data_IF_013580896076
#
_entry.id   IF_013580896076
#
_cell.length_a   1.000
_cell.length_b   1.000
_cell.length_c   1.000
_cell.angle_alpha   90.00
_cell.angle_beta   90.00
_cell.angle_gamma   90.00
#
_symmetry.space_group_name_H-M   'P 1'
#
loop_
_entity.id
_entity.type
_entity.pdbx_description
1 polymer ?
#
# COMPACT_ATOMS: atom_id res chain seq x y z
N UNK A 1 -54.59 -7.66 46.97
CA UNK A 1 -52.75 -7.89 47.20
C UNK A 1 -52.14 -7.01 45.91
N UNK A 2 -52.94 -6.13 45.61
CA UNK A 2 -52.73 -5.02 44.38
C UNK A 2 -51.94 -3.60 44.26
N UNK A 3 -51.72 -3.20 45.61
CA UNK A 3 -51.30 -1.85 45.55
C UNK A 3 -49.74 -1.73 45.67
N UNK A 4 -49.17 -3.18 46.39
CA UNK A 4 -47.98 -3.08 47.40
C UNK A 4 -46.91 -3.23 45.81
N UNK A 5 -47.38 -4.40 44.94
CA UNK A 5 -47.13 -4.80 43.71
C UNK A 5 -46.78 -3.63 42.92
N UNK A 6 -47.66 -2.60 42.73
CA UNK A 6 -47.46 -1.64 41.77
C UNK A 6 -46.33 -0.66 42.00
N UNK A 7 -46.60 -0.48 43.41
CA UNK A 7 -45.21 1.09 44.54
C UNK A 7 -44.07 0.25 44.01
N UNK A 8 -43.77 -1.12 44.17
CA UNK A 8 -42.21 -1.71 44.28
C UNK A 8 -42.24 -1.92 42.55
N UNK A 9 -42.56 -1.90 41.65
CA UNK A 9 -42.54 -2.02 40.18
C UNK A 9 -42.07 -0.55 39.84
N UNK A 10 -42.92 0.40 40.72
CA UNK A 10 -42.11 1.66 40.04
C UNK A 10 -40.91 2.16 40.23
N UNK A 11 -40.75 1.94 41.85
CA UNK A 11 -39.56 2.39 42.67
C UNK A 11 -38.84 1.37 41.62
N UNK A 12 -38.35 0.28 41.40
CA UNK A 12 -37.63 -0.99 40.79
C UNK A 12 -37.63 0.57 39.40
N UNK A 13 -38.35 0.19 38.32
CA UNK A 13 -38.01 1.38 37.46
C UNK A 13 -37.58 2.81 37.48
N UNK A 14 -37.91 3.29 38.83
CA UNK A 14 -37.10 4.74 38.91
C UNK A 14 -35.70 4.79 39.30
N UNK A 15 -35.23 3.43 40.19
CA UNK A 15 -33.95 3.14 41.03
C UNK A 15 -32.84 2.60 39.64
N UNK A 16 -33.85 1.65 38.67
CA UNK A 16 -32.92 1.17 36.88
C UNK A 16 -32.56 2.27 36.25
N UNK A 17 -33.63 3.44 36.05
CA UNK A 17 -33.65 5.16 35.28
C UNK A 17 -32.46 5.93 36.41
N UNK A 18 -32.51 5.27 37.61
CA UNK A 18 -31.12 6.29 38.12
C UNK A 18 -30.10 5.68 38.35
N UNK A 19 -29.77 4.46 37.80
CA UNK A 19 -28.77 3.41 37.27
C UNK A 19 -28.57 3.77 35.96
N UNK A 20 -29.39 4.15 34.94
CA UNK A 20 -28.99 4.40 33.88
C UNK A 20 -28.36 5.54 33.61
N UNK A 21 -28.54 6.27 34.49
CA UNK A 21 -28.75 8.04 34.40
C UNK A 21 -27.24 8.24 35.06
N UNK A 22 -26.92 7.65 36.02
CA UNK A 22 -25.25 6.92 36.16
C UNK A 22 -24.86 6.35 35.17
N UNK A 23 -24.42 7.17 34.09
CA UNK A 23 -23.30 6.93 32.96
C UNK A 23 -22.65 6.80 33.49
N UNK A 24 -21.56 5.58 33.75
CA UNK A 24 -20.34 5.39 34.29
C UNK A 24 -19.33 6.47 34.10
N UNK A 25 -18.94 7.19 34.74
CA UNK A 25 -17.94 7.89 34.65
C UNK A 25 -16.86 7.52 34.39
N UNK A 26 -16.39 6.75 33.68
CA UNK A 26 -15.65 6.62 33.64
C UNK A 26 -14.44 7.31 33.98
N UNK A 27 -13.80 6.99 35.26
CA UNK A 27 -12.37 7.66 35.68
C UNK A 27 -11.83 7.98 34.48
N UNK A 28 -11.28 9.18 34.34
CA UNK A 28 -9.96 9.44 33.66
C UNK A 28 -8.98 8.69 33.66
N UNK A 29 -8.26 7.69 32.68
CA UNK A 29 -7.23 7.26 32.97
C UNK A 29 -6.14 7.76 33.46
N UNK A 30 -5.40 7.37 34.96
CA UNK A 30 -3.85 7.79 35.29
C UNK A 30 -3.11 7.87 33.97
N UNK A 31 -2.62 8.65 33.84
CA UNK A 31 -1.39 8.58 32.92
C UNK A 31 -0.06 8.83 33.58
N UNK A 32 0.39 8.04 33.84
CA UNK A 32 2.44 7.89 34.05
C UNK A 32 3.22 8.96 33.22
N UNK A 33 4.26 9.12 33.36
CA UNK A 33 4.96 9.72 32.48
C UNK A 33 6.24 9.64 32.28
N UNK A 34 7.06 9.64 31.04
CA UNK A 34 8.48 9.03 30.70
C UNK A 34 9.33 10.02 31.23
N UNK A 35 10.30 9.81 31.32
CA UNK A 35 11.52 11.25 31.74
C UNK A 35 11.39 11.97 29.91
N UNK A 36 11.39 13.04 30.07
CA UNK A 36 11.37 13.97 28.06
C UNK A 36 13.22 13.48 27.54
N UNK A 37 12.65 13.41 26.02
CA UNK A 37 13.67 13.56 25.54
C UNK A 37 13.66 14.47 24.31
N UNK A 38 14.51 15.10 24.52
CA UNK A 38 14.70 16.35 23.61
C UNK A 38 12.61 17.53 23.76
N UNK A 39 12.37 17.87 22.69
CA UNK A 39 10.98 18.32 22.95
C UNK A 39 9.91 17.14 22.94
N UNK A 40 10.09 16.14 23.07
CA UNK A 40 8.93 14.90 23.19
C UNK A 40 8.86 14.69 24.63
N UNK A 41 7.45 14.81 25.25
CA UNK A 41 6.83 13.97 26.47
C UNK A 41 5.54 12.91 26.25
N UNK A 42 5.95 12.05 26.61
CA UNK A 42 5.17 10.97 26.61
C UNK A 42 4.76 10.37 27.74
N UNK A 43 2.76 11.02 27.66
CA UNK A 43 2.48 10.35 29.05
C UNK A 43 1.69 9.07 28.92
N UNK A 44 1.16 8.39 29.70
CA UNK A 44 0.71 7.04 29.50
C UNK A 44 0.29 6.56 30.08
N UNK A 45 -0.60 5.87 29.96
CA UNK A 45 -1.80 4.87 30.74
C UNK A 45 -1.28 3.83 31.43
N UNK A 46 -1.28 3.34 32.49
CA UNK A 46 -0.54 2.72 33.06
C UNK A 46 -0.52 0.98 32.49
N UNK A 47 0.77 0.58 32.31
CA UNK A 47 0.88 -1.06 31.21
C UNK A 47 0.76 -0.78 29.97
N UNK A 48 1.03 0.54 29.88
CA UNK A 48 2.02 0.28 28.15
C UNK A 48 2.97 1.24 27.80
N UNK A 49 4.18 0.63 28.83
CA UNK A 49 5.09 1.43 29.29
C UNK A 49 5.77 1.16 27.96
N UNK A 50 6.02 -0.03 27.30
CA UNK A 50 6.45 -0.14 26.55
C UNK A 50 6.13 0.55 25.67
N UNK A 51 5.18 0.42 24.94
CA UNK A 51 4.81 1.18 23.97
C UNK A 51 4.95 2.64 23.72
N UNK A 52 4.63 2.90 24.82
CA UNK A 52 5.40 4.46 25.03
C UNK A 52 6.74 4.72 24.59
N UNK A 53 7.44 3.54 25.17
CA UNK A 53 8.60 3.75 24.61
C UNK A 53 9.32 4.01 23.42
N UNK A 54 8.99 3.08 22.81
CA UNK A 54 8.74 2.97 21.31
C UNK A 54 8.13 4.38 20.21
N UNK A 55 7.13 4.95 20.80
CA UNK A 55 6.84 6.22 20.52
C UNK A 55 7.52 7.19 20.47
N UNK A 56 8.27 7.04 22.16
CA UNK A 56 9.21 8.32 22.39
C UNK A 56 10.40 8.06 21.76
N UNK A 57 11.12 6.99 21.09
CA UNK A 57 12.17 6.66 20.58
C UNK A 57 11.90 7.46 18.94
N UNK A 58 10.74 6.62 18.29
CA UNK A 58 10.49 7.28 16.95
C UNK A 58 9.81 8.46 16.62
N UNK A 59 9.89 9.12 17.83
CA UNK A 59 9.11 10.23 17.64
C UNK A 59 9.73 11.56 16.69
N UNK A 60 11.36 11.68 17.65
CA UNK A 60 11.86 12.83 17.11
C UNK A 60 12.29 12.39 15.72
N UNK A 61 12.56 11.20 14.89
CA UNK A 61 13.46 10.74 14.06
C UNK A 61 11.85 10.97 12.90
N UNK A 62 11.04 10.74 13.22
CA UNK A 62 9.86 11.06 12.58
C UNK A 62 9.30 12.48 12.51
N UNK A 63 9.63 13.36 13.25
CA UNK A 63 9.48 14.98 13.25
C UNK A 63 10.62 15.51 12.20
N UNK A 64 11.66 14.94 12.46
CA UNK A 64 12.81 15.16 11.91
C UNK A 64 12.27 15.31 10.43
N UNK A 65 12.09 13.85 9.53
CA UNK A 65 11.85 13.98 8.73
C UNK A 65 10.38 14.53 7.87
N UNK A 66 9.85 14.74 8.70
CA UNK A 66 8.10 15.98 8.32
C UNK A 66 8.69 17.16 8.28
N UNK A 67 9.54 17.64 9.36
CA UNK A 67 10.02 19.24 9.02
C UNK A 67 10.83 18.95 7.82
N UNK A 68 11.60 17.73 7.10
CA UNK A 68 12.11 18.01 5.76
C UNK A 68 11.29 18.74 4.75
N UNK A 69 10.17 18.45 4.72
CA UNK A 69 9.46 19.76 3.46
C UNK A 69 9.04 20.77 4.19
N UNK A 70 8.83 21.45 5.95
CA UNK A 70 8.41 22.46 6.45
C UNK A 70 9.93 23.36 6.63
N UNK A 71 10.55 23.35 6.06
CA UNK A 71 11.88 24.43 5.93
C UNK A 71 11.39 25.82 6.12
N UNK A 72 12.17 26.60 7.36
CA UNK A 72 12.34 28.00 7.00
C UNK A 72 11.01 28.83 7.87
N UNK A 73 9.97 27.45 7.61
CA UNK A 73 9.12 27.24 8.75
C UNK A 73 9.07 27.51 10.43
N UNK A 74 7.64 27.74 11.32
CA UNK A 74 7.92 27.56 12.30
C UNK A 74 7.92 25.83 12.87
N UNK A 75 8.67 25.59 13.79
CA UNK A 75 8.59 24.00 14.46
C UNK A 75 7.84 24.16 15.56
N UNK A 76 7.31 23.02 15.90
CA UNK A 76 7.12 22.91 17.63
C UNK A 76 7.97 22.80 18.11
N UNK A 77 7.61 23.71 19.43
CA UNK A 77 8.88 23.55 20.77
C UNK A 77 8.71 22.52 21.59
N UNK A 78 7.61 22.34 22.17
CA UNK A 78 7.33 21.06 23.00
C UNK A 78 6.21 19.96 22.51
N UNK A 79 6.54 18.71 22.39
CA UNK A 79 5.12 18.10 21.90
C UNK A 79 5.09 17.29 23.16
N UNK A 80 3.40 17.11 23.09
CA UNK A 80 3.03 16.33 24.42
C UNK A 80 2.16 15.06 23.61
N UNK A 81 3.10 13.82 24.03
CA UNK A 81 2.23 12.56 23.47
C UNK A 81 1.16 11.56 24.67
N UNK A 82 0.05 11.78 24.51
CA UNK A 82 -0.59 11.18 25.59
C UNK A 82 -0.92 9.57 25.22
N UNK A 83 -0.45 8.89 25.77
CA UNK A 83 -1.30 7.18 25.30
C UNK A 83 -2.19 6.45 26.05
N UNK A 84 -3.55 6.15 25.41
CA UNK A 84 -4.33 5.52 26.61
C UNK A 84 -5.19 4.05 25.62
N UNK A 85 -5.06 3.38 26.46
CA UNK A 85 -5.31 2.42 26.49
C UNK A 85 -6.90 1.97 24.33
N UNK A 86 -7.60 2.60 25.12
CA UNK A 86 -8.82 2.80 24.15
C UNK A 86 -9.48 3.82 23.73
N UNK A 87 -9.96 4.32 22.31
CA UNK A 87 -10.34 5.65 21.88
C UNK A 87 -11.55 6.26 23.20
N UNK A 88 -12.23 5.43 23.50
CA UNK A 88 -13.21 6.14 24.35
C UNK A 88 -12.75 6.54 25.51
N UNK A 89 -11.34 6.38 25.82
CA UNK A 89 -10.84 6.97 26.60
C UNK A 89 -10.17 8.67 25.90
N UNK A 90 -10.15 8.78 24.62
CA UNK A 90 -9.16 10.11 24.44
C UNK A 90 -9.83 11.76 24.66
N UNK A 91 -11.03 11.66 25.11
CA UNK A 91 -12.24 12.65 25.37
C UNK A 91 -11.76 13.14 26.95
N UNK A 92 -11.11 12.33 27.48
CA UNK A 92 -10.94 12.67 28.99
C UNK A 92 -9.64 12.47 29.40
N UNK A 93 -8.55 12.30 28.35
CA UNK A 93 -7.03 12.95 28.27
C UNK A 93 -7.11 14.32 27.29
N UNK A 94 -7.91 14.32 26.44
CA UNK A 94 -8.13 16.06 25.72
C UNK A 94 -7.64 16.98 26.56
N UNK A 95 -7.17 17.72 25.82
CA UNK A 95 -7.12 19.39 26.43
C UNK A 95 -8.28 19.82 27.07
N UNK A 96 -8.07 20.79 28.18
CA UNK A 96 -9.60 21.27 28.62
C UNK A 96 -10.50 22.23 27.74
N UNK A 97 -11.51 22.00 27.19
CA UNK A 97 -12.31 22.34 26.27
C UNK A 97 -12.31 22.34 24.98
N UNK A 98 -11.56 21.20 24.84
CA UNK A 98 -11.16 20.63 23.05
C UNK A 98 -12.10 19.70 22.41
N UNK A 99 -11.83 18.52 24.14
CA UNK A 99 -12.97 17.34 23.54
C UNK A 99 -11.98 16.68 22.80
N UNK A 100 -12.65 15.02 21.85
CA UNK A 100 -12.24 14.33 21.22
C UNK A 100 -13.40 13.81 19.99
N UNK A 101 -13.40 13.38 19.21
CA UNK A 101 -14.23 12.89 18.88
C UNK A 101 -14.46 11.03 18.93
N UNK A 102 -15.25 10.97 19.17
CA UNK A 102 -15.93 9.82 19.25
C UNK A 102 -15.50 8.24 18.42
N UNK A 103 -15.35 8.63 16.79
CA UNK A 103 -14.39 7.92 16.29
C UNK A 103 -13.10 7.80 16.15
N UNK A 104 -12.19 8.80 16.95
CA UNK A 104 -10.81 8.96 16.49
C UNK A 104 -9.96 7.83 16.94
N UNK A 105 -9.00 7.58 16.55
CA UNK A 105 -7.97 6.28 17.48
C UNK A 105 -6.68 7.27 17.37
N UNK A 106 -6.67 8.43 16.83
CA UNK A 106 -5.50 9.61 17.24
C UNK A 106 -6.15 10.73 17.21
N UNK A 107 -5.80 11.70 17.99
CA UNK A 107 -6.10 13.24 17.96
C UNK A 107 -4.96 14.02 18.33
N UNK A 108 -4.50 14.97 16.92
CA UNK A 108 -3.59 16.72 17.53
C UNK A 108 -4.63 17.91 17.70
N UNK A 109 -3.71 18.37 18.57
CA UNK A 109 -4.22 19.66 18.77
C UNK A 109 -2.88 20.59 18.13
N UNK A 110 -2.90 20.80 17.39
CA UNK A 110 -1.31 21.84 16.66
C UNK A 110 -1.36 22.73 17.44
N UNK A 111 -1.84 23.58 17.73
CA UNK A 111 -1.89 25.33 18.51
C UNK A 111 -0.96 24.79 20.25
N UNK A 112 -1.29 23.37 20.40
CA UNK A 112 -1.23 23.30 21.56
C UNK A 112 0.27 22.03 21.94
N UNK A 113 0.58 21.71 20.90
CA UNK A 113 1.45 20.57 20.37
C UNK A 113 1.35 19.47 21.24
N UNK A 114 -0.09 19.13 21.55
CA UNK A 114 -0.55 17.95 22.32
C UNK A 114 -1.27 17.01 20.86
N UNK A 115 -0.59 15.53 21.48
CA UNK A 115 -0.99 14.41 20.63
C UNK A 115 -1.96 13.45 21.80
N UNK A 116 -3.06 13.17 21.47
CA UNK A 116 -3.58 12.36 21.98
C UNK A 116 -3.70 10.76 21.42
N UNK A 117 -3.05 9.43 21.44
CA UNK A 117 -3.45 8.46 20.82
C UNK A 117 -3.92 7.18 21.83
N UNK A 118 -4.59 6.42 20.46
CA UNK A 118 -4.98 5.26 21.44
C UNK A 118 -4.64 3.52 20.64
N UNK A 119 -4.26 2.42 21.05
CA UNK A 119 -3.92 1.38 21.05
C UNK A 119 -5.06 0.48 20.45
N UNK A 120 -6.39 0.65 20.69
CA UNK A 120 -7.35 0.04 20.13
C UNK A 120 -8.38 0.76 19.86
N UNK A 121 -9.30 0.57 19.50
CA UNK A 121 -10.60 1.01 18.81
C UNK A 121 -11.72 -0.68 19.28
N UNK A 122 -12.42 -0.57 20.51
CA UNK A 122 -13.22 -1.85 20.94
C UNK A 122 -12.58 -2.92 21.05
N UNK A 123 -12.66 -3.87 20.13
CA UNK A 123 -11.97 -5.14 19.82
C UNK A 123 -10.99 -5.01 18.74
N UNK A 124 -10.82 -3.83 17.92
CA UNK A 124 -9.71 -3.73 16.91
C UNK A 124 -8.41 -3.31 17.71
N UNK A 125 -7.48 -3.76 17.02
CA UNK A 125 -6.00 -3.06 17.64
C UNK A 125 -5.51 -2.03 16.43
N UNK A 126 -5.01 -0.98 16.80
CA UNK A 126 -4.29 -0.19 15.72
C UNK A 126 -2.72 -0.09 15.91
N UNK A 127 -2.20 0.18 14.51
CA UNK A 127 -1.10 0.66 14.94
C UNK A 127 -0.98 2.17 15.62
N UNK A 128 -0.18 2.17 16.88
CA UNK A 128 -0.12 3.62 17.26
C UNK A 128 0.86 4.13 17.04
N UNK A 129 1.94 3.73 16.18
CA UNK A 129 3.11 4.29 15.25
C UNK A 129 2.65 4.93 14.32
N UNK A 130 2.41 4.32 13.59
CA UNK A 130 1.72 4.68 12.21
C UNK A 130 0.78 5.85 12.61
N UNK A 131 -0.44 6.22 13.51
CA UNK A 131 -1.20 6.92 14.19
C UNK A 131 -0.21 8.25 14.76
N UNK A 132 1.01 7.66 15.66
CA UNK A 132 1.62 8.89 15.88
C UNK A 132 2.41 9.59 14.75
N UNK A 133 2.90 9.46 13.65
CA UNK A 133 3.33 9.39 12.41
C UNK A 133 2.14 10.63 11.79
N UNK A 134 0.84 10.26 11.78
CA UNK A 134 -0.21 11.11 11.07
C UNK A 134 -0.20 12.30 12.24
N UNK A 135 -0.37 12.07 13.87
CA UNK A 135 -0.79 13.74 13.94
C UNK A 135 0.29 14.13 14.08
N UNK A 136 1.45 14.11 14.74
CA UNK A 136 3.12 14.61 14.31
C UNK A 136 2.38 15.36 13.10
N UNK A 137 1.89 14.98 11.92
CA UNK A 137 2.08 15.61 10.40
C UNK A 137 1.40 16.81 11.10
N UNK A 138 0.26 16.66 11.27
CA UNK A 138 -1.04 17.71 11.91
C UNK A 138 -0.29 18.20 12.72
N UNK A 139 0.74 18.27 13.33
CA UNK A 139 1.10 18.99 14.88
C UNK A 139 2.46 19.75 14.05
N UNK A 140 3.00 19.65 12.95
CA UNK A 140 4.12 20.18 12.79
C UNK A 140 3.79 21.27 11.38
N UNK A 141 2.47 20.29 10.82
CA UNK A 141 1.77 21.35 9.62
C UNK A 141 1.05 22.35 10.35
N UNK A 142 0.21 22.47 11.40
CA UNK A 142 -0.45 23.39 12.68
C UNK A 142 0.18 24.14 12.64
N UNK A 143 1.61 23.74 13.22
CA UNK A 143 2.81 24.71 13.58
C UNK A 143 3.32 25.79 12.20
N UNK A 144 3.38 25.51 11.54
CA UNK A 144 4.16 25.83 10.13
C UNK A 144 3.55 26.82 9.40
N UNK A 145 2.11 26.37 9.40
CA UNK A 145 1.20 27.22 8.36
C UNK A 145 -0.31 27.62 8.98
N UNK A 146 -0.65 26.67 10.22
CA UNK A 146 -1.55 26.73 11.25
C UNK A 146 -3.03 26.54 9.80
N UNK A 147 -4.42 27.87 10.37
CA UNK A 147 -5.43 27.34 9.41
C UNK A 147 -5.45 28.01 8.18
N UNK A 148 -4.18 28.77 7.71
CA UNK A 148 -4.14 29.10 6.49
C UNK A 148 -3.69 27.81 5.50
N UNK A 149 -3.68 26.28 6.40
CA UNK A 149 -3.83 25.49 5.53
C UNK A 149 -5.40 24.66 5.04
N UNK A 150 -5.86 24.36 4.35
CA UNK A 150 -6.89 24.01 3.86
C UNK A 150 -7.16 22.62 4.27
N UNK A 151 -8.50 21.73 5.02
CA UNK A 151 -8.60 20.95 5.46
C UNK A 151 -8.13 19.53 4.67
N UNK A 152 -8.00 19.31 3.22
CA UNK A 152 -7.35 18.74 2.02
C UNK A 152 -6.09 18.65 2.52
N UNK A 153 -5.61 19.92 2.69
CA UNK A 153 -4.19 20.00 2.52
C UNK A 153 -3.11 19.72 4.12
N UNK A 154 -3.78 19.64 5.13
CA UNK A 154 -3.79 19.18 6.30
C UNK A 154 -3.93 17.28 6.37
N UNK A 155 -4.91 16.60 5.62
CA UNK A 155 -5.18 15.37 6.06
C UNK A 155 -4.06 14.30 5.01
N UNK A 156 -3.80 15.51 3.36
CA UNK A 156 -3.21 14.96 2.29
C UNK A 156 -2.04 15.16 2.99
N UNK A 157 -1.03 15.52 3.48
CA UNK A 157 0.26 16.08 4.09
C UNK A 157 0.40 14.84 5.33
N UNK A 158 -0.43 14.61 6.13
CA UNK A 158 -0.48 13.75 7.21
C UNK A 158 -0.51 12.54 7.01
N UNK A 159 -1.33 11.83 5.87
CA UNK A 159 -1.51 10.62 4.70
C UNK A 159 -0.35 10.70 3.98
N UNK A 160 0.70 11.63 3.85
CA UNK A 160 1.58 11.71 2.88
C UNK A 160 2.99 10.80 3.84
N UNK A 161 2.92 11.18 5.50
CA UNK A 161 3.99 11.22 6.37
C UNK A 161 3.81 9.60 7.06
N UNK A 162 2.41 9.60 7.25
CA UNK A 162 1.76 8.05 8.06
C UNK A 162 2.77 7.07 7.31
N UNK A 163 2.65 6.76 6.29
CA UNK A 163 2.93 5.48 5.75
C UNK A 163 2.15 4.70 5.33
N UNK A 164 0.62 5.26 5.18
CA UNK A 164 -0.65 4.48 5.51
C UNK A 164 -0.86 4.12 4.53
N UNK A 165 -0.46 2.61 3.76
CA UNK A 165 -1.34 1.99 2.73
C UNK A 165 -3.00 1.57 2.74
N UNK A 166 -3.74 2.15 2.51
CA UNK A 166 -4.96 1.76 2.26
C UNK A 166 -5.61 0.91 1.51
N UNK A 167 -5.82 0.06 1.20
CA UNK A 167 -6.38 -0.09 0.33
C UNK A 167 -7.28 0.06 -0.37
N UNK A 168 -8.32 0.25 0.63
CA UNK A 168 -9.86 1.10 0.40
C UNK A 168 -9.99 2.49 -0.36
N UNK A 169 -8.23 3.08 0.03
CA UNK A 169 -8.03 4.29 -0.54
C UNK A 169 -7.59 4.26 -2.00
N UNK A 170 -7.31 2.97 -2.58
CA UNK A 170 -6.80 2.77 -3.49
C UNK A 170 -8.02 2.63 -4.44
N UNK A 171 -8.58 1.60 -3.68
CA UNK A 171 -10.22 1.35 -4.44
C UNK A 171 -11.03 2.45 -4.78
N UNK A 172 -10.85 3.24 -3.64
CA UNK A 172 -11.66 4.59 -3.74
C UNK A 172 -10.84 5.31 -5.13
N UNK A 173 -9.74 5.58 -5.11
CA UNK A 173 -8.78 6.58 -6.36
C UNK A 173 -9.01 5.90 -7.83
N UNK A 174 -9.58 4.59 -7.79
CA UNK A 174 -9.77 3.41 -9.09
C UNK A 174 -11.07 4.01 -9.44
N UNK A 175 -11.73 3.84 -8.74
CA UNK A 175 -13.22 4.07 -8.62
C UNK A 175 -13.65 5.81 -9.00
N UNK A 176 -12.75 6.36 -8.89
CA UNK A 176 -13.16 7.99 -9.14
C UNK A 176 -12.51 8.06 -10.55
N UNK A 177 -11.29 7.40 -10.94
CA UNK A 177 -10.50 7.47 -12.70
C UNK A 177 -11.47 6.99 -13.10
N UNK A 178 -12.05 5.64 -13.11
CA UNK A 178 -12.97 4.66 -14.12
C UNK A 178 -14.42 5.91 -14.00
N UNK A 179 -14.93 5.69 -13.13
CA UNK A 179 -16.70 6.42 -12.98
C UNK A 179 -16.88 7.65 -12.94
N UNK A 180 -15.82 8.34 -12.40
CA UNK A 180 -15.39 9.82 -11.93
C UNK A 180 -16.09 10.19 -10.64
N UNK A 181 -16.64 10.93 -9.77
CA UNK A 181 -17.07 11.63 -8.89
C UNK A 181 -15.86 11.93 -7.93
N UNK A 182 -14.65 12.32 -8.90
CA UNK A 182 -13.91 13.37 -8.39
C UNK A 182 -14.14 14.52 -7.36
N UNK A 183 -13.93 15.09 -6.31
CA UNK A 183 -14.68 16.01 -5.84
C UNK A 183 -14.11 17.23 -6.53
N UNK A 184 -14.76 18.52 -7.02
CA UNK A 184 -14.20 19.77 -7.10
C UNK A 184 -13.36 20.34 -6.38
N UNK A 185 -12.37 20.69 -6.86
CA UNK A 185 -11.18 21.69 -5.55
C UNK A 185 -12.27 22.41 -4.89
N UNK A 186 -12.48 23.49 -5.40
CA UNK A 186 -13.77 24.46 -4.55
C UNK A 186 -14.44 24.23 -3.62
N UNK A 187 -15.09 22.15 -3.51
CA UNK A 187 -15.93 21.75 -2.63
C UNK A 187 -15.02 20.87 -1.57
N UNK A 188 -14.04 20.69 -2.04
CA UNK A 188 -13.05 19.28 -1.24
C UNK A 188 -13.67 19.84 0.39
N UNK A 189 -12.92 20.73 0.85
CA UNK A 189 -12.88 21.09 2.06
C UNK A 189 -14.02 21.06 2.82
N UNK A 190 -15.23 21.61 2.03
CA UNK A 190 -16.64 21.18 2.22
C UNK A 190 -17.39 19.79 2.52
N UNK A 191 -16.63 19.15 1.68
CA UNK A 191 -17.13 17.42 1.36
C UNK A 191 -16.50 16.70 2.79
N UNK A 192 -15.78 16.94 3.38
CA UNK A 192 -15.14 16.14 4.18
C UNK A 192 -16.12 15.85 5.50
N UNK A 193 -16.62 14.16 5.59
CA UNK A 193 -17.49 13.16 6.21
C UNK A 193 -16.91 14.32 8.10
N UNK A 194 -18.19 13.73 8.85
CA UNK A 194 -17.91 13.91 10.56
C UNK A 194 -17.15 13.31 10.65
N UNK A 195 -16.87 11.54 10.28
CA UNK A 195 -16.03 11.28 10.75
C UNK A 195 -14.82 10.39 9.70
N UNK A 196 -13.71 10.50 10.31
CA UNK A 196 -12.54 9.75 9.57
C UNK A 196 -12.43 8.51 8.53
N UNK A 197 -12.30 8.43 7.63
CA UNK A 197 -12.11 7.42 6.65
C UNK A 197 -11.65 7.62 5.57
N UNK A 198 -10.38 6.34 5.78
CA UNK A 198 -9.84 6.06 3.77
C UNK A 198 -10.44 5.94 3.05
N UNK A 199 -11.61 5.40 3.16
CA UNK A 199 -12.54 4.63 2.14
C UNK A 199 -13.18 6.24 1.69
N UNK A 200 -13.06 7.30 2.11
CA UNK A 200 -14.09 8.27 1.82
C UNK A 200 -13.12 9.31 1.08
N UNK A 201 -14.02 9.74 -0.14
CA UNK A 201 -13.34 9.99 -1.45
C UNK A 201 -12.74 11.32 -0.98
N UNK A 202 -12.71 12.13 -0.02
CA UNK A 202 -12.19 13.44 0.20
C UNK A 202 -10.75 13.37 0.57
N UNK A 203 -10.81 12.40 2.07
CA UNK A 203 -9.37 12.01 2.42
C UNK A 203 -8.96 11.41 1.11
N UNK A 204 -9.19 10.44 0.73
CA UNK A 204 -8.68 9.84 -0.69
C UNK A 204 -7.64 10.60 -1.86
N UNK A 205 -8.59 11.84 -2.13
CA UNK A 205 -8.74 12.82 -3.25
C UNK A 205 -7.27 13.65 -2.57
N UNK A 206 -7.17 14.03 -1.26
CA UNK A 206 -6.25 14.79 -0.75
C UNK A 206 -5.29 13.78 -0.23
N UNK A 207 -5.19 12.94 0.04
CA UNK A 207 -3.97 12.28 -0.06
C UNK A 207 -3.33 11.90 -1.62
N UNK A 208 -3.84 11.97 -2.58
CA UNK A 208 -3.54 11.57 -3.65
C UNK A 208 -3.15 12.72 -4.52
N UNK A 209 -3.67 13.93 -4.49
CA UNK A 209 -3.29 15.27 -4.60
C UNK A 209 -2.29 15.49 -3.73
N UNK A 210 -2.32 16.31 -2.61
CA UNK A 210 -0.96 16.21 -2.21
C UNK A 210 0.27 15.61 -2.40
N UNK A 211 -0.21 14.41 -2.61
CA UNK A 211 1.28 13.32 -3.13
C UNK A 211 1.33 13.62 -4.64
N UNK A 212 0.48 13.76 -5.52
CA UNK A 212 0.97 14.95 -6.61
C UNK A 212 2.04 15.72 -6.55
N UNK A 213 1.37 16.95 -6.03
CA UNK A 213 1.76 18.23 -5.62
C UNK A 213 3.55 17.99 -4.84
N UNK A 214 3.18 16.81 -4.39
CA UNK A 214 4.63 16.69 -3.75
C UNK A 214 5.87 16.02 -4.26
N UNK A 215 5.63 15.08 -5.70
CA UNK A 215 6.19 14.90 -6.81
C UNK A 215 6.63 15.76 -7.96
N UNK A 216 5.91 16.49 -8.21
CA UNK A 216 5.65 17.61 -9.21
C UNK A 216 6.92 18.24 -9.12
N UNK A 217 7.60 18.30 -10.00
CA UNK A 217 8.25 19.62 -10.28
C UNK A 217 7.75 20.50 -10.72
N UNK A 218 8.53 21.63 -10.74
CA UNK A 218 8.35 23.33 -11.15
C UNK A 218 8.00 23.52 -12.74
N UNK A 219 8.34 22.74 -13.24
CA UNK A 219 8.23 22.70 -15.28
C UNK A 219 8.01 21.72 -15.51
N UNK A 220 7.21 21.01 -16.50
CA UNK A 220 6.35 19.89 -16.94
C UNK A 220 7.60 19.09 -17.19
N UNK A 221 8.68 19.03 -16.81
CA UNK A 221 9.98 18.05 -17.37
C UNK A 221 10.41 16.87 -16.27
N UNK A 222 9.80 15.84 -16.29
CA UNK A 222 9.62 14.61 -15.78
C UNK A 222 11.25 14.73 -15.43
N UNK A 223 12.84 15.52 -15.92
CA UNK A 223 13.84 15.43 -15.34
C UNK A 223 13.92 16.76 -13.82
N UNK A 224 12.97 17.25 -13.94
CA UNK A 224 12.16 18.04 -12.55
C UNK A 224 11.99 17.36 -11.49
N UNK A 225 11.56 16.25 -11.61
CA UNK A 225 10.77 15.78 -10.72
C UNK A 225 11.21 14.76 -9.36
N UNK A 226 10.73 15.07 -8.36
CA UNK A 226 11.42 14.25 -7.16
C UNK A 226 12.31 14.99 -6.13
N UNK A 227 12.88 16.11 -6.34
CA UNK A 227 13.59 16.93 -4.88
C UNK A 227 12.88 17.58 -4.35
N UNK A 228 11.42 17.73 -4.52
CA UNK A 228 10.17 18.04 -3.57
C UNK A 228 10.34 19.88 -3.26
N UNK A 229 11.13 20.34 -4.22
CA UNK A 229 11.25 21.50 -3.98
C UNK A 229 10.18 22.64 -4.04
N UNK A 230 9.48 22.28 -5.19
CA UNK A 230 8.40 23.23 -5.16
C UNK A 230 7.03 22.77 -4.30
N UNK A 231 6.91 21.59 -3.89
CA UNK A 231 6.50 21.79 -2.61
C UNK A 231 6.57 22.26 -1.29
N UNK A 232 7.70 22.19 -0.86
CA UNK A 232 8.82 22.71 0.03
C UNK A 232 8.43 24.39 -0.21
N UNK A 233 8.49 24.97 -1.51
CA UNK A 233 7.96 26.13 -1.32
C UNK A 233 6.91 27.00 -1.41
N UNK A 234 5.90 25.92 -2.02
CA UNK A 234 4.84 26.42 -1.97
C UNK A 234 4.35 26.21 -0.35
N UNK A 235 4.66 25.52 0.90
CA UNK A 235 3.98 25.47 1.61
C UNK A 235 4.83 26.53 2.60
N UNK A 236 5.81 26.93 2.27
CA UNK A 236 6.96 28.00 3.07
C UNK A 236 5.85 29.29 2.55
N UNK A 237 5.74 29.39 1.07
CA UNK A 237 4.69 30.82 0.94
C UNK A 237 3.16 30.97 1.34
N UNK A 238 2.56 29.93 1.39
CA UNK A 238 1.52 29.74 2.13
C UNK A 238 1.10 30.17 3.73
N UNK A 239 2.35 29.46 4.57
CA UNK A 239 2.99 29.58 5.59
C UNK A 239 3.07 30.90 5.93
N UNK A 240 3.49 31.82 4.99
CA UNK A 240 4.11 33.75 4.78
C UNK A 240 2.52 33.91 4.72
N UNK A 241 1.54 33.58 4.76
CA UNK A 241 0.16 34.23 3.91
C UNK A 241 -0.22 34.59 3.13
N UNK A 242 0.81 33.78 1.79
CA UNK A 242 0.26 34.34 0.17
C UNK A 242 -0.98 33.34 0.11
N UNK A 243 -1.98 33.52 -0.82
CA UNK A 243 -3.16 32.85 -1.40
C UNK A 243 -2.42 31.25 -1.54
N UNK A 244 -3.32 30.37 -1.66
CA UNK A 244 -2.87 29.08 -2.55
C UNK A 244 -2.77 29.02 -3.53
N UNK A 245 -2.97 30.03 -4.79
CA UNK A 245 -3.23 30.06 -6.00
C UNK A 245 -2.13 30.87 -6.21
N UNK A 246 -1.85 31.53 -5.56
CA UNK A 246 -0.43 32.55 -5.86
C UNK A 246 0.96 31.87 -5.42
N UNK A 247 0.77 31.03 -3.99
CA UNK A 247 1.68 29.93 -3.96
C UNK A 247 2.19 29.07 -5.21
N UNK A 248 0.81 28.13 -5.78
CA UNK A 248 0.97 27.51 -6.64
C UNK A 248 1.77 27.96 -7.69
N UNK A 249 1.34 29.20 -8.30
CA UNK A 249 2.32 29.71 -9.51
C UNK A 249 3.33 30.23 -9.00
N UNK A 250 3.43 30.60 -8.19
CA UNK A 250 5.75 31.12 -7.88
C UNK A 250 6.14 29.48 -7.34
N UNK A 251 5.44 28.36 -7.03
CA UNK A 251 5.87 27.13 -6.63
C UNK A 251 6.14 26.32 -7.69
N UNK A 252 5.09 26.66 -8.76
CA UNK A 252 4.88 25.30 -10.02
C UNK A 252 4.92 25.77 -11.43
N UNK A 253 4.78 27.66 -11.03
CA UNK A 253 4.60 28.04 -12.79
C UNK A 253 3.06 28.42 -13.06
N UNK A 254 2.19 27.06 -12.24
CA UNK A 254 0.51 26.93 -12.84
C UNK A 254 -0.52 27.56 -11.78
N UNK A 255 -1.15 28.09 -11.78
CA UNK A 255 -2.56 28.22 -10.60
C UNK A 255 -2.81 26.70 -9.94
N UNK A 256 -3.75 27.02 -8.74
CA UNK A 256 -3.62 24.92 -8.19
C UNK A 256 -4.97 24.72 -8.65
N UNK A 257 -5.87 25.11 -9.45
CA UNK A 257 -6.48 24.89 -10.59
C UNK A 257 -6.32 24.36 -11.90
N UNK A 258 -5.28 24.69 -12.06
CA UNK A 258 -5.02 24.23 -13.17
C UNK A 258 -3.63 22.70 -13.22
N UNK A 259 -3.00 22.94 -11.38
CA UNK A 259 -2.54 21.72 -11.46
C UNK A 259 -3.38 20.31 -10.78
N UNK A 260 -4.65 20.91 -10.30
CA UNK A 260 -5.89 19.69 -9.82
C UNK A 260 -6.07 18.85 -11.53
N UNK A 261 -6.41 19.65 -12.28
CA UNK A 261 -6.41 19.43 -13.88
C UNK A 261 -5.56 18.17 -13.77
N UNK A 262 -4.39 18.29 -13.80
CA UNK A 262 -3.25 17.62 -14.02
C UNK A 262 -3.28 16.57 -13.29
N UNK A 263 -3.41 16.67 -12.02
CA UNK A 263 -3.84 15.63 -11.36
C UNK A 263 -4.85 14.81 -11.84
N UNK A 264 -5.77 15.16 -12.09
CA UNK A 264 -7.09 14.47 -12.59
C UNK A 264 -6.39 13.44 -13.59
N UNK A 265 -5.80 13.97 -14.53
CA UNK A 265 -5.07 13.16 -15.61
C UNK A 265 -4.46 12.62 -15.52
N UNK A 266 -3.41 12.72 -14.75
CA UNK A 266 -2.21 11.91 -14.24
C UNK A 266 -3.23 10.69 -13.30
N UNK A 267 -3.61 10.77 -12.18
CA UNK A 267 -5.03 9.55 -12.05
C UNK A 267 -5.71 9.01 -12.82
N UNK A 268 -6.32 9.51 -13.89
CA UNK A 268 -6.88 8.97 -14.55
C UNK A 268 -6.24 8.14 -15.48
N UNK A 269 -4.69 8.59 -15.95
CA UNK A 269 -3.78 7.38 -16.96
C UNK A 269 -3.03 6.63 -15.99
N UNK A 270 -3.10 6.57 -14.70
CA UNK A 270 -2.99 5.80 -13.70
C UNK A 270 -3.45 4.65 -14.04
N UNK A 271 -4.44 4.74 -13.60
CA UNK A 271 -5.68 3.84 -13.16
C UNK A 271 -6.26 3.06 -14.69
N UNK A 272 -6.78 3.85 -15.59
CA UNK A 272 -6.77 3.72 -17.00
C UNK A 272 -5.79 2.63 -17.71
N UNK A 273 -4.72 3.18 -17.33
CA UNK A 273 -3.80 1.99 -18.16
C UNK A 273 -3.44 0.97 -17.35
N UNK A 274 -3.89 0.56 -16.10
CA UNK A 274 -3.39 -0.53 -15.47
C UNK A 274 -3.81 -1.62 -15.91
N UNK A 275 -5.43 -1.97 -16.30
CA UNK A 275 -5.31 -2.95 -17.25
C UNK A 275 -4.77 -3.66 -18.09
N UNK A 276 -4.11 -2.90 -18.88
CA UNK A 276 -3.52 -3.00 -20.06
C UNK A 276 -1.67 -4.04 -19.88
N UNK A 277 -1.30 -3.63 -18.68
CA UNK A 277 -0.29 -4.04 -18.06
C UNK A 277 -1.00 -5.22 -17.25
N UNK A 278 -1.83 -5.85 -17.04
CA UNK A 278 -2.96 -6.76 -16.34
C UNK A 278 -2.95 -7.71 -17.72
N UNK A 279 -3.63 -7.28 -18.21
CA UNK A 279 -3.70 -8.16 -19.87
C UNK A 279 -2.79 -8.74 -20.35
N UNK A 280 -1.67 -7.78 -20.72
CA UNK A 280 -0.39 -7.99 -21.19
C UNK A 280 0.52 -9.44 -20.30
N UNK A 281 0.48 -9.34 -19.10
CA UNK A 281 0.76 -10.95 -17.98
C UNK A 281 -0.15 -11.61 -18.41
N UNK A 282 -1.66 -11.38 -18.22
CA UNK A 282 -2.47 -12.56 -18.51
C UNK A 282 -2.39 -13.26 -19.82
N UNK A 283 -1.84 -12.87 -21.27
CA UNK A 283 -1.59 -13.09 -22.22
C UNK A 283 0.12 -13.92 -22.20
N UNK A 284 1.12 -13.41 -21.68
CA UNK A 284 1.99 -14.53 -21.17
C UNK A 284 1.71 -15.32 -20.17
N UNK A 285 1.17 -15.39 -19.19
CA UNK A 285 0.49 -16.84 -18.15
C UNK A 285 0.27 -17.71 -19.28
N UNK A 286 -1.14 -17.35 -20.01
CA UNK A 286 -1.60 -17.94 -20.91
C UNK A 286 -0.76 -18.34 -21.80
N UNK A 287 0.30 -18.23 -22.67
CA UNK A 287 0.83 -18.25 -23.58
C UNK A 287 2.09 -19.88 -22.73
N UNK A 288 2.57 -19.29 -21.27
CA UNK A 288 3.25 -20.14 -20.59
C UNK A 288 2.19 -22.02 -20.85
N UNK A 289 1.25 -21.43 -20.08
CA UNK A 289 0.23 -22.24 -20.05
C UNK A 289 0.12 -23.18 -21.31
N UNK A 290 -0.30 -22.87 -22.13
CA UNK A 290 -0.10 -23.72 -23.58
C UNK A 290 1.06 -23.89 -23.98
N UNK A 291 2.02 -23.61 -23.51
CA UNK A 291 3.28 -23.89 -23.93
C UNK A 291 3.64 -25.60 -23.04
N UNK A 292 3.06 -25.19 -21.53
CA UNK A 292 3.57 -26.60 -20.92
C UNK A 292 2.13 -27.70 -20.82
N UNK A 293 1.23 -27.20 -21.50
CA UNK A 293 0.41 -28.00 -22.21
C UNK A 293 0.81 -28.52 -23.32
N UNK A 294 1.67 -27.95 -24.27
CA UNK A 294 1.98 -28.43 -25.86
C UNK A 294 2.92 -29.09 -25.12
N UNK A 295 3.83 -28.99 -24.50
CA UNK A 295 5.08 -29.99 -23.90
C UNK A 295 4.62 -30.90 -23.08
N UNK A 296 3.54 -31.14 -22.21
CA UNK A 296 3.35 -32.15 -21.68
C UNK A 296 2.55 -33.40 -22.67
N UNK A 297 1.98 -32.55 -23.75
CA UNK A 297 1.28 -33.66 -24.76
C UNK A 297 2.23 -34.30 -25.75
N UNK A 298 3.08 -33.58 -25.80
CA UNK A 298 4.33 -34.21 -26.38
C UNK A 298 5.14 -35.40 -26.01
N UNK A 299 5.40 -35.00 -24.63
CA UNK A 299 6.30 -35.74 -23.43
C UNK A 299 5.32 -36.88 -23.46
N UNK A 300 4.11 -37.08 -23.05
CA UNK A 300 3.09 -37.91 -23.31
C UNK A 300 3.22 -39.17 -24.57
N UNK A 301 3.10 -38.35 -25.87
CA UNK A 301 3.22 -39.08 -27.12
C UNK A 301 4.54 -39.44 -27.00
N UNK A 302 5.46 -38.92 -27.04
CA UNK A 302 7.37 -39.56 -27.29
C UNK A 302 7.41 -40.82 -26.16
N UNK A 303 6.33 -40.51 -25.36
CA UNK A 303 6.36 -41.99 -24.29
C UNK A 303 5.60 -43.18 -24.74
N UNK A 304 5.03 -42.84 -25.01
CA UNK A 304 3.72 -43.83 -26.13
C UNK A 304 4.74 -44.39 -27.16
N UNK A 305 5.40 -43.69 -28.00
CA UNK A 305 6.54 -43.88 -29.63
C UNK A 305 7.62 -44.62 -28.98
N UNK A 306 8.24 -44.33 -28.07
CA UNK A 306 9.28 -45.31 -27.09
C UNK A 306 8.86 -46.31 -26.58
N UNK A 307 7.86 -46.70 -26.56
CA UNK A 307 7.26 -48.14 -25.64
C UNK A 307 6.73 -49.15 -26.93
N UNK A 308 6.30 -47.91 -28.03
CA UNK A 308 6.41 -49.07 -29.49
C UNK A 308 7.34 -49.82 -28.99
N UNK A 309 8.23 -48.88 -29.87
CA UNK A 309 9.87 -49.30 -30.14
C UNK A 309 10.45 -50.09 -29.50
N UNK A 310 10.52 -50.06 -28.17
CA UNK A 310 11.00 -51.18 -27.26
C UNK A 310 10.08 -52.34 -27.47
N UNK A 311 9.03 -52.55 -27.15
CA UNK A 311 8.28 -53.69 -28.18
C UNK A 311 8.87 -54.41 -29.48
N UNK A 312 8.60 -53.74 -30.30
CA UNK A 312 9.21 -54.03 -31.88
C UNK A 312 10.43 -54.45 -31.83
N UNK A 313 10.97 -53.97 -30.82
CA UNK A 313 12.71 -54.12 -30.38
C UNK A 313 13.13 -55.22 -30.25
N UNK A 314 12.55 -55.62 -29.00
CA UNK A 314 11.93 -56.61 -27.97
C UNK A 314 11.42 -58.02 -29.33
N UNK A 315 10.38 -57.88 -29.93
CA UNK A 315 10.39 -58.88 -30.59
C UNK A 315 11.06 -58.94 -31.72
N UNK A 316 11.77 -58.45 -32.08
CA UNK A 316 12.85 -58.28 -33.21
C UNK A 316 13.95 -59.35 -32.29
N UNK A 317 14.77 -58.64 -31.61
CA UNK A 317 16.06 -59.75 -30.89
C UNK A 317 15.07 -60.72 -30.19
N UNK A 318 14.05 -61.25 -29.88
CA UNK A 318 12.91 -63.17 -30.09
C UNK A 318 13.48 -63.51 -31.59
N UNK A 319 12.80 -62.67 -32.29
CA UNK A 319 13.00 -63.22 -34.05
C UNK A 319 14.65 -63.94 -34.24
N UNK A 320 15.63 -62.89 -33.97
CA UNK A 320 17.02 -62.78 -34.27
C UNK A 320 16.98 -64.21 -33.17
N UNK A 321 17.48 -64.18 -32.00
CA UNK A 321 17.38 -65.21 -30.71
C UNK A 321 16.87 -66.40 -31.33
N UNK A 322 15.56 -66.42 -31.69
CA UNK A 322 15.26 -67.87 -33.07
C UNK A 322 16.06 -68.36 -33.77
N UNK A 323 16.74 -67.18 -34.47
CA UNK A 323 17.52 -67.57 -35.46
C UNK A 323 18.58 -68.75 -35.37
N UNK A 324 18.83 -69.50 -34.95
CA UNK A 324 19.98 -70.36 -34.63
C UNK A 324 21.41 -69.73 -35.37
N UNK A 325 22.31 -69.64 -34.73
CA UNK A 325 23.66 -68.90 -35.80
C UNK A 325 23.76 -69.59 -36.48
N UNK A 326 24.11 -69.90 -37.60
CA UNK A 326 24.30 -70.45 -38.75
C UNK A 326 26.02 -70.27 -38.98
N UNK A 327 26.04 -72.05 -38.21
CA UNK A 327 27.82 -71.50 -38.42
C UNK A 327 28.36 -71.73 -39.88
N UNK A 328 28.43 -70.51 -40.50
CA UNK A 328 29.17 -70.29 -41.80
C UNK A 328 30.53 -71.12 -41.58
N UNK A 329 30.64 -72.45 -42.14
CA UNK A 329 32.00 -72.78 -42.24
C UNK A 329 33.21 -72.15 -42.55
N UNK A 330 34.49 -72.33 -42.73
CA UNK A 330 35.31 -71.42 -42.81
C UNK A 330 35.53 -71.34 -44.43
N UNK A 331 36.05 -70.40 -44.31
CA UNK A 331 35.74 -70.01 -45.97
C UNK A 331 36.93 -70.99 -46.39
N UNK A 332 36.74 -71.38 -47.92
CA UNK A 332 37.47 -72.36 -47.94
C UNK A 332 37.82 -71.69 -49.60
N UNK A 333 39.28 -71.16 -49.67
CA UNK A 333 38.95 -70.74 -51.57
C UNK A 333 39.27 -71.74 -52.42
N UNK A 334 38.67 -71.44 -53.67
CA UNK A 334 38.46 -72.71 -55.09
C UNK A 334 39.68 -72.31 -55.40
N UNK A 335 40.36 -73.67 -55.73
CA UNK A 335 41.51 -73.60 -56.59
C UNK A 335 42.26 -72.64 -57.63
N UNK A 336 42.82 -71.67 -57.39
CA UNK A 336 43.29 -70.97 -58.36
C UNK A 336 42.39 -69.55 -58.19
N UNK A 337 41.66 -69.33 -56.67
CA UNK A 337 41.18 -68.38 -56.10
C UNK A 337 42.19 -67.44 -55.46
N UNK A 338 42.82 -66.00 -55.00
CA UNK A 338 43.68 -65.64 -54.57
C UNK A 338 42.67 -64.79 -54.07
N UNK A 339 42.82 -65.17 -52.48
CA UNK A 339 42.10 -64.67 -51.11
C UNK A 339 42.60 -63.00 -50.93
N UNK A 340 43.31 -62.45 -51.53
CA UNK A 340 43.88 -61.34 -51.33
C UNK A 340 43.64 -60.00 -52.64
N UNK A 341 42.80 -60.41 -53.63
CA UNK A 341 42.73 -59.87 -54.36
C UNK A 341 41.70 -58.48 -54.49
N UNK A 342 41.67 -57.50 -53.80
CA UNK A 342 41.03 -56.47 -53.63
C UNK A 342 40.14 -55.98 -55.10
N UNK A 343 39.35 -56.72 -55.76
CA UNK A 343 38.63 -56.18 -56.85
C UNK A 343 37.21 -55.06 -56.00
N UNK A 344 37.94 -54.34 -55.79
CA UNK A 344 37.17 -52.87 -55.69
C UNK A 344 37.02 -52.27 -56.89
N UNK A 345 35.88 -52.35 -57.50
CA UNK A 345 35.07 -51.84 -58.93
C UNK A 345 35.41 -50.72 -58.40
N UNK A 346 36.15 -49.66 -59.20
CA UNK A 346 36.01 -48.44 -59.43
C UNK A 346 34.81 -47.88 -59.59
N UNK A 347 33.88 -46.92 -58.93
CA UNK A 347 32.26 -46.65 -59.45
C UNK A 347 32.79 -45.67 -60.48
N UNK A 348 33.01 -46.35 -62.02
CA UNK A 348 32.88 -45.57 -63.04
C UNK A 348 30.87 -45.16 -63.38
N UNK A 349 30.67 -43.54 -63.32
CA UNK A 349 29.65 -43.43 -64.14
C UNK A 349 29.76 -42.23 -62.81
N UNK A 350 29.42 -40.69 -63.86
CA UNK A 350 29.03 -39.29 -63.64
C UNK A 350 27.94 -39.07 -63.08
N UNK A 351 27.68 -38.12 -62.26
CA UNK A 351 26.75 -37.84 -61.91
C UNK A 351 26.10 -37.34 -62.80
N UNK A 352 24.33 -37.34 -62.77
CA UNK A 352 23.18 -36.99 -63.76
C UNK A 352 22.75 -35.96 -62.48
N UNK A 353 23.01 -34.88 -62.57
CA UNK A 353 22.38 -33.37 -62.28
C UNK A 353 20.66 -33.92 -63.19
N UNK A 354 19.60 -33.78 -62.49
CA UNK A 354 18.30 -33.75 -62.58
C UNK A 354 17.54 -32.54 -62.42
N UNK A 355 17.46 -31.26 -63.25
CA UNK A 355 16.56 -30.13 -63.55
C UNK A 355 15.19 -30.22 -62.45
#
# INVERSE_FOLDING_TARGET
MTRVTRSLCHLAIALAIVLSLFGTAFAAPRLESLPSRGRIEVRYERGLEDTARTLQASAEDTLTRISGDLLELPTPRHIRVQLVRDSSSLPSVAPEGRGAPPWAIGVAYPDLGIISVAIRRGSSVTDPEQTLRHELAHVALGAAIGDRAPHWLHEGFAYQHSAEWAWERTETLAGMAWFGGIVPLEQLDASFPAEESPAHRAYAQSYDFVGFLSRRGRWEDTADDGDRWPFRRFLTMVGQGVSLNDAAKKAYGKPLGELFEEWREDLSKRYLLAPIGLFGLAVWCLCALLLGLAWWRKRRHNKRRLAEWERDERANDEALARLRPVIVPPYIPWPGEDPFKDDDEEPSGEPKLVN
#
